data_IF_985773456280
#
_entry.id   IF_985773456280
#
_cell.length_a   1.000
_cell.length_b   1.000
_cell.length_c   1.000
_cell.angle_alpha   90.00
_cell.angle_beta   90.00
_cell.angle_gamma   90.00
#
_symmetry.space_group_name_H-M   'P 1'
#
loop_
_entity.id
_entity.type
_entity.pdbx_description
1 polymer ?
#
# COMPACT_ATOMS: atom_id res chain seq x y z
N UNK A 1 -23.80 36.77 31.91
CA UNK A 1 -24.39 36.97 30.90
C UNK A 1 -24.83 35.91 29.91
N UNK A 2 -25.76 34.65 29.70
CA UNK A 2 -25.43 33.98 29.28
C UNK A 2 -25.01 34.49 27.43
N UNK A 3 -24.32 33.51 26.54
CA UNK A 3 -24.30 33.90 25.22
C UNK A 3 -25.76 34.44 23.90
N UNK A 4 -26.22 33.11 24.93
CA UNK A 4 -27.99 33.60 24.49
C UNK A 4 -28.69 34.83 24.86
N UNK A 5 -28.76 34.96 25.62
CA UNK A 5 -29.08 36.64 26.45
C UNK A 5 -28.48 37.76 25.71
N UNK A 6 -27.19 37.54 25.66
CA UNK A 6 -26.44 38.42 24.60
C UNK A 6 -26.85 38.43 23.21
N UNK A 7 -27.36 37.73 22.50
CA UNK A 7 -27.77 37.49 21.40
C UNK A 7 -29.29 38.06 21.27
N UNK A 8 -30.32 37.81 22.20
CA UNK A 8 -31.89 38.36 22.15
C UNK A 8 -31.56 40.15 22.51
N UNK A 9 -30.60 40.19 23.40
CA UNK A 9 -30.32 42.01 23.31
C UNK A 9 -30.05 42.60 22.27
N UNK A 10 -29.24 41.83 21.77
CA UNK A 10 -28.64 42.50 20.37
C UNK A 10 -29.32 42.35 19.06
N UNK A 11 -30.47 41.54 19.29
CA UNK A 11 -31.49 41.45 18.32
C UNK A 11 -33.39 42.21 18.50
N UNK A 12 -32.92 43.15 19.64
CA UNK A 12 -34.11 43.73 20.28
C UNK A 12 -34.89 42.94 20.90
N UNK A 13 -34.64 41.41 21.16
CA UNK A 13 -36.01 40.97 22.23
C UNK A 13 -35.49 40.81 23.13
N UNK A 14 -36.34 40.68 23.99
CA UNK A 14 -37.11 40.10 25.38
C UNK A 14 -35.88 39.10 25.69
N UNK A 15 -35.11 39.35 26.71
CA UNK A 15 -33.56 38.46 28.06
C UNK A 15 -34.07 37.28 28.23
N UNK A 16 -35.56 36.48 27.93
CA UNK A 16 -35.85 35.79 28.64
C UNK A 16 -35.64 34.16 27.62
N UNK A 17 -34.80 33.11 28.26
CA UNK A 17 -34.87 32.32 27.69
C UNK A 17 -35.42 30.95 28.25
N UNK A 18 -35.24 29.85 27.42
CA UNK A 18 -36.22 28.96 28.07
C UNK A 18 -35.18 28.09 29.10
N UNK A 19 -34.51 28.24 28.98
CA UNK A 19 -33.32 27.62 30.46
C UNK A 19 -33.23 28.84 31.51
N UNK A 20 -33.99 29.79 31.72
CA UNK A 20 -34.36 30.21 33.30
C UNK A 20 -35.26 29.88 34.10
N UNK A 21 -36.42 29.19 32.99
CA UNK A 21 -37.40 28.14 33.84
C UNK A 21 -36.80 26.75 33.96
N UNK A 22 -36.94 26.23 35.62
CA UNK A 22 -36.91 25.18 35.69
C UNK A 22 -36.94 23.68 35.23
N UNK A 23 -37.89 23.90 34.08
CA UNK A 23 -37.83 22.84 33.98
C UNK A 23 -37.00 22.67 32.06
N UNK A 24 -37.25 24.10 31.56
CA UNK A 24 -36.31 24.40 30.63
C UNK A 24 -34.57 24.20 30.97
N UNK A 25 -34.13 24.47 32.12
CA UNK A 25 -32.60 24.24 32.32
C UNK A 25 -32.69 22.59 32.67
N UNK A 26 -33.61 21.61 33.31
CA UNK A 26 -33.33 20.40 33.36
C UNK A 26 -33.39 19.82 32.20
N UNK A 27 -34.26 20.19 31.41
CA UNK A 27 -33.92 19.86 29.73
C UNK A 27 -32.94 19.96 29.09
N UNK A 28 -32.15 21.28 29.15
CA UNK A 28 -31.18 21.69 28.23
C UNK A 28 -30.01 20.92 29.14
N UNK A 29 -29.69 20.77 30.54
CA UNK A 29 -28.73 19.56 31.05
C UNK A 29 -28.47 18.70 30.61
N UNK A 30 -29.67 17.87 30.38
CA UNK A 30 -29.84 16.67 30.23
C UNK A 30 -29.81 16.32 28.40
N UNK A 31 -29.96 16.96 27.72
CA UNK A 31 -29.56 17.19 26.31
C UNK A 31 -27.84 17.30 26.13
N UNK A 32 -27.45 18.03 26.99
CA UNK A 32 -25.81 18.49 27.16
C UNK A 32 -25.44 17.03 27.38
N UNK A 33 -25.64 16.78 28.50
CA UNK A 33 -25.01 15.61 29.24
C UNK A 33 -25.02 14.44 28.61
N UNK A 34 -26.43 14.10 27.68
CA UNK A 34 -26.43 12.92 26.59
C UNK A 34 -25.56 13.37 25.09
N UNK A 35 -25.28 14.58 24.77
CA UNK A 35 -24.68 15.06 23.96
C UNK A 35 -22.83 14.46 24.37
N UNK A 36 -22.70 14.55 25.37
CA UNK A 36 -21.58 14.72 25.87
C UNK A 36 -20.74 13.10 26.09
N UNK A 37 -22.08 12.23 26.60
CA UNK A 37 -21.79 10.42 26.57
C UNK A 37 -21.61 10.29 24.90
N UNK A 38 -22.60 10.46 24.59
CA UNK A 38 -22.53 10.09 22.60
C UNK A 38 -21.34 10.98 21.79
N UNK A 39 -20.79 11.70 22.11
CA UNK A 39 -19.34 12.38 21.51
C UNK A 39 -18.43 11.20 22.18
N UNK A 40 -18.46 11.09 23.45
CA UNK A 40 -16.77 10.38 24.13
C UNK A 40 -17.04 8.78 23.96
N UNK A 41 -17.95 8.33 23.51
CA UNK A 41 -18.43 6.87 22.91
C UNK A 41 -18.30 6.89 21.48
N UNK A 42 -18.22 8.16 21.02
CA UNK A 42 -17.87 8.14 19.07
C UNK A 42 -16.34 7.99 19.64
N UNK A 43 -15.96 9.12 19.39
CA UNK A 43 -14.08 8.79 19.89
C UNK A 43 -13.60 8.04 20.83
N UNK A 44 -14.13 7.34 21.90
CA UNK A 44 -13.35 5.72 22.00
C UNK A 44 -13.64 5.04 21.13
N UNK A 45 -14.94 4.72 20.00
CA UNK A 45 -14.86 3.96 19.14
C UNK A 45 -14.09 3.99 17.90
N UNK A 46 -13.90 5.81 17.76
CA UNK A 46 -12.91 5.83 16.57
C UNK A 46 -11.19 5.41 16.94
N UNK A 47 -11.12 5.76 18.17
CA UNK A 47 -9.70 5.95 18.45
C UNK A 47 -9.36 4.07 18.10
N UNK A 48 -10.66 2.85 18.80
CA UNK A 48 -10.34 1.62 19.10
C UNK A 48 -10.06 1.11 17.88
N UNK A 49 -10.94 1.90 16.92
CA UNK A 49 -10.91 1.22 14.98
C UNK A 49 -9.93 1.90 14.66
N UNK A 50 -9.11 2.82 15.20
CA UNK A 50 -7.69 3.16 14.54
C UNK A 50 -6.66 2.27 14.99
N UNK A 51 -6.58 2.08 16.53
CA UNK A 51 -5.35 1.20 17.05
C UNK A 51 -5.76 -0.42 16.01
N UNK A 52 -7.09 -1.04 16.15
CA UNK A 52 -6.71 -2.10 14.75
C UNK A 52 -6.60 -2.34 13.58
N UNK A 53 -7.42 -0.95 13.19
CA UNK A 53 -6.67 -0.64 11.80
C UNK A 53 -4.76 -0.48 11.82
N UNK A 54 -4.62 -0.02 12.36
CA UNK A 54 -2.87 0.17 12.46
C UNK A 54 -1.99 -1.46 12.95
N UNK A 55 -2.58 -1.96 13.80
CA UNK A 55 -2.39 -3.06 14.17
C UNK A 55 -2.30 -4.16 12.81
N UNK A 56 -3.62 -3.66 12.17
CA UNK A 56 -3.74 -4.85 11.02
C UNK A 56 -2.93 -4.43 10.25
N UNK A 57 -2.72 -3.17 9.91
CA UNK A 57 -1.47 -2.73 8.73
C UNK A 57 0.15 -3.49 9.52
N UNK A 58 0.06 -4.06 10.46
CA UNK A 58 1.56 -3.82 10.70
C UNK A 58 1.55 -5.34 10.39
N UNK A 59 0.46 -6.09 10.42
CA UNK A 59 0.63 -7.65 10.66
C UNK A 59 0.54 -8.04 9.31
N UNK A 60 -0.31 -6.90 8.41
CA UNK A 60 -0.06 -7.57 6.89
C UNK A 60 0.94 -7.30 6.51
N UNK A 61 1.75 -5.83 6.94
CA UNK A 61 3.15 -5.99 6.22
C UNK A 61 4.04 -6.62 6.76
N UNK A 62 4.22 -7.45 7.97
CA UNK A 62 4.93 -8.30 8.58
C UNK A 62 4.77 -9.20 7.77
N UNK A 63 3.48 -10.03 7.10
CA UNK A 63 3.16 -11.16 6.48
C UNK A 63 3.91 -10.87 4.90
N UNK A 64 3.54 -9.53 4.72
CA UNK A 64 4.25 -9.84 3.50
C UNK A 64 5.53 -9.64 2.99
N UNK A 65 6.50 -9.03 3.78
CA UNK A 65 7.74 -9.13 4.03
C UNK A 65 8.47 -10.51 4.16
N UNK A 66 7.45 -11.14 5.20
CA UNK A 66 7.56 -12.90 4.99
C UNK A 66 7.72 -13.62 4.08
N UNK A 67 6.24 -13.02 2.97
CA UNK A 67 6.40 -13.69 1.69
C UNK A 67 7.27 -13.52 0.50
N UNK A 68 7.70 -11.70 0.73
CA UNK A 68 8.88 -11.53 0.05
C UNK A 68 10.21 -12.39 0.26
N UNK A 69 10.42 -12.58 1.56
CA UNK A 69 11.41 -13.44 1.85
C UNK A 69 11.46 -14.62 1.36
N UNK A 70 10.45 -15.29 1.81
CA UNK A 70 10.22 -16.87 0.91
C UNK A 70 10.52 -17.10 -0.36
N UNK A 71 10.00 -15.94 -1.11
CA UNK A 71 10.20 -15.88 -2.84
C UNK A 71 11.48 -15.81 -3.24
N UNK A 72 12.23 -14.54 -2.46
CA UNK A 72 13.61 -14.63 -2.58
C UNK A 72 14.58 -16.05 -2.45
N UNK A 73 14.00 -16.94 -1.28
CA UNK A 73 14.66 -17.78 -0.79
C UNK A 73 14.51 -18.89 -1.91
N UNK A 74 13.06 -19.16 -2.31
CA UNK A 74 13.01 -20.20 -3.44
C UNK A 74 13.65 -19.19 -5.15
N UNK A 75 13.60 -18.45 -4.76
CA UNK A 75 13.93 -18.09 -6.64
C UNK A 75 15.59 -18.41 -6.49
N UNK A 76 16.25 -18.05 -5.25
CA UNK A 76 17.98 -17.89 -4.81
C UNK A 76 18.02 -19.10 -5.11
N UNK A 77 17.25 -20.33 -4.34
CA UNK A 77 17.41 -22.12 -4.38
C UNK A 77 17.23 -22.50 -5.94
N UNK A 78 16.19 -22.00 -6.79
CA UNK A 78 15.70 -22.50 -7.86
C UNK A 78 17.25 -21.85 -8.96
N UNK A 79 17.66 -20.57 -8.22
CA UNK A 79 18.76 -20.37 -9.61
C UNK A 79 20.26 -21.37 -9.06
N UNK A 80 20.47 -21.71 -8.03
CA UNK A 80 21.73 -22.34 -7.69
C UNK A 80 21.56 -23.59 -8.26
N UNK A 81 20.27 -24.56 -8.16
CA UNK A 81 19.71 -25.84 -8.50
C UNK A 81 20.06 -25.73 -10.30
N UNK A 82 19.48 -24.81 -11.05
CA UNK A 82 19.57 -24.78 -12.40
C UNK A 82 21.12 -24.13 -12.87
N UNK A 83 22.12 -23.79 -12.02
CA UNK A 83 23.18 -23.47 -12.31
C UNK A 83 23.85 -24.56 -13.09
N UNK A 84 24.12 -25.86 -12.57
CA UNK A 84 25.05 -26.45 -12.92
C UNK A 84 24.75 -27.28 -14.27
N UNK A 85 22.62 -27.04 -14.45
CA UNK A 85 22.42 -27.07 -15.82
C UNK A 85 22.49 -26.16 -16.81
N UNK A 86 22.76 -24.88 -16.32
CA UNK A 86 23.00 -23.87 -17.32
C UNK A 86 24.14 -23.57 -17.72
N UNK A 87 25.23 -24.12 -17.36
CA UNK A 87 26.34 -23.82 -16.99
C UNK A 87 27.34 -25.17 -18.30
N UNK A 88 26.17 -25.87 -17.82
CA UNK A 88 26.78 -26.97 -18.49
C UNK A 88 26.12 -27.47 -19.63
N UNK A 89 25.21 -26.63 -19.93
CA UNK A 89 24.35 -26.40 -21.32
C UNK A 89 25.25 -25.06 -22.03
N UNK A 90 25.78 -24.36 -21.66
CA UNK A 90 27.04 -23.68 -22.47
C UNK A 90 27.95 -24.46 -23.05
N UNK A 91 28.87 -25.44 -22.22
CA UNK A 91 29.93 -26.11 -22.40
C UNK A 91 29.45 -26.72 -23.11
N UNK A 92 28.61 -27.52 -23.06
CA UNK A 92 28.07 -28.32 -24.01
C UNK A 92 27.62 -27.69 -25.56
N UNK A 93 26.98 -26.72 -25.55
CA UNK A 93 27.08 -25.85 -26.96
C UNK A 93 28.36 -25.49 -27.55
N UNK A 94 29.53 -24.78 -26.95
CA UNK A 94 30.63 -24.47 -26.79
C UNK A 94 31.63 -25.72 -27.49
N UNK A 95 31.71 -26.82 -27.07
CA UNK A 95 31.85 -28.39 -27.18
C UNK A 95 31.46 -28.69 -28.47
N UNK A 96 30.12 -28.68 -28.60
CA UNK A 96 29.65 -29.50 -30.14
C UNK A 96 29.94 -28.25 -31.06
N UNK A 97 30.03 -27.11 -30.83
CA UNK A 97 30.54 -25.55 -31.88
C UNK A 97 31.38 -26.52 -32.03
N UNK A 98 32.82 -26.81 -31.24
CA UNK A 98 33.93 -27.02 -31.60
C UNK A 98 34.38 -28.10 -32.35
N UNK A 99 33.40 -29.44 -32.00
CA UNK A 99 32.99 -30.39 -32.57
C UNK A 99 32.88 -30.30 -33.83
N UNK A 100 31.59 -29.18 -34.46
CA UNK A 100 31.44 -29.08 -35.65
C UNK A 100 32.64 -27.79 -36.74
N UNK A 101 33.29 -27.71 -36.07
CA UNK A 101 34.26 -26.86 -36.90
C UNK A 101 35.60 -27.88 -36.91
N UNK A 102 35.96 -28.84 -36.11
CA UNK A 102 36.57 -29.71 -36.65
C UNK A 102 36.72 -31.14 -37.56
N UNK A 103 35.09 -30.87 -37.70
CA UNK A 103 34.62 -32.15 -38.96
C UNK A 103 34.65 -30.71 -40.14
N UNK A 104 34.95 -29.83 -40.10
CA UNK A 104 35.09 -28.92 -41.32
C UNK A 104 33.49 -28.15 -41.49
N UNK A 105 32.27 -28.98 -40.83
CA UNK A 105 31.00 -28.17 -40.43
C UNK A 105 30.54 -27.32 -39.83
N UNK A 106 31.84 -26.09 -40.36
CA UNK A 106 31.39 -24.74 -39.57
C UNK A 106 30.42 -24.51 -40.36
N UNK A 107 29.75 -23.23 -39.34
CA UNK A 107 28.47 -22.75 -39.61
C UNK A 107 29.01 -21.47 -40.42
N UNK A 108 30.43 -21.30 -41.47
CA UNK A 108 30.08 -20.89 -42.62
C UNK A 108 29.07 -21.03 -43.48
N UNK A 109 27.95 -20.82 -43.53
CA UNK A 109 26.46 -20.81 -43.75
C UNK A 109 25.38 -19.99 -43.22
N UNK A 110 25.78 -19.03 -42.42
CA UNK A 110 24.47 -17.75 -42.55
C UNK A 110 25.15 -17.25 -44.22
N UNK A 111 24.99 -17.67 -45.13
CA UNK A 111 24.75 -17.05 -46.49
C UNK A 111 24.24 -15.48 -46.25
N UNK A 112 23.99 -15.39 -45.42
CA UNK A 112 23.40 -13.62 -45.03
C UNK A 112 24.57 -12.55 -44.95
N UNK A 113 25.43 -12.13 -46.17
CA UNK A 113 26.04 -11.02 -46.09
C UNK A 113 24.95 -10.03 -46.15
N UNK A 114 24.99 -9.07 -44.80
CA UNK A 114 24.04 -7.77 -44.67
C UNK A 114 24.17 -6.67 -46.10
N UNK A 115 23.55 -6.17 -46.90
CA UNK A 115 23.77 -5.74 -48.12
C UNK A 115 24.45 -4.42 -47.76
N UNK A 116 25.76 -4.06 -48.35
CA UNK A 116 26.43 -3.16 -47.79
C UNK A 116 25.55 -1.75 -48.23
N UNK A 117 25.38 -0.96 -47.18
CA UNK A 117 24.33 0.27 -47.05
C UNK A 117 25.21 1.65 -48.10
N UNK A 118 24.44 1.70 -48.86
CA UNK A 118 25.13 2.65 -49.82
C UNK A 118 24.94 3.97 -49.34
N UNK A 119 25.62 4.55 -48.91
CA UNK A 119 25.30 6.27 -48.32
C UNK A 119 25.33 6.95 -49.50
N UNK A 120 24.15 7.64 -49.54
CA UNK A 120 23.03 8.13 -50.15
C UNK A 120 23.89 9.48 -50.19
N UNK A 121 24.67 10.55 -50.93
CA UNK A 121 25.82 11.79 -50.88
C UNK A 121 24.12 13.13 -50.70
#
# INVERSE_FOLDING_TARGET
MSEKKRKLRKDGKEDVIEEDDPAGYKKALWITVTKVFADREKKRKMLEERANEEKRRSTEALVQAAEKRKLAEEFAKNYEESRDERSGSWRNFQAKKAKKEDKGKTLKGAAFKPPKVKLQK
#
